data_IF_478174557114
#
_entry.id   IF_478174557114
#
_cell.length_a   1.000
_cell.length_b   1.000
_cell.length_c   1.000
_cell.angle_alpha   90.00
_cell.angle_beta   90.00
_cell.angle_gamma   90.00
#
_symmetry.space_group_name_H-M   'P 1'
#
loop_
_entity.id
_entity.type
_entity.pdbx_description
1 polymer ?
#
# COMPACT_ATOMS: atom_id res chain seq x y z
N UNK A 1 23.74 -16.39 -61.25
CA UNK A 1 22.54 -16.74 -60.56
C UNK A 1 22.27 -16.60 -58.95
N UNK A 2 23.73 -17.00 -58.15
CA UNK A 2 22.64 -16.70 -57.04
C UNK A 2 22.98 -15.56 -56.45
N UNK A 3 22.75 -14.14 -56.77
CA UNK A 3 22.81 -13.13 -56.19
C UNK A 3 21.10 -12.79 -56.63
N UNK A 4 20.15 -13.32 -57.07
CA UNK A 4 19.09 -13.29 -57.65
C UNK A 4 18.23 -13.92 -56.75
N UNK A 5 18.71 -15.14 -56.06
CA UNK A 5 17.69 -16.05 -55.66
C UNK A 5 17.54 -15.55 -53.99
N UNK A 6 19.29 -14.92 -53.42
CA UNK A 6 19.17 -14.15 -51.97
C UNK A 6 18.20 -13.07 -52.06
N UNK A 7 17.51 -11.83 -53.32
CA UNK A 7 17.04 -10.87 -53.09
C UNK A 7 15.91 -11.27 -53.19
N UNK A 8 15.36 -12.50 -54.17
CA UNK A 8 14.06 -13.03 -53.92
C UNK A 8 13.80 -13.47 -52.57
N UNK A 9 14.24 -14.40 -51.99
CA UNK A 9 13.98 -14.55 -50.38
C UNK A 9 13.53 -13.45 -49.86
N UNK A 10 15.13 -12.44 -49.92
CA UNK A 10 14.52 -11.23 -49.06
C UNK A 10 13.83 -9.98 -49.24
N UNK A 11 13.01 -10.16 -50.62
CA UNK A 11 11.45 -9.39 -50.86
C UNK A 11 10.38 -10.01 -50.82
N UNK A 12 10.57 -11.44 -50.61
CA UNK A 12 9.59 -12.22 -49.93
C UNK A 12 9.24 -12.29 -48.29
N UNK A 13 10.79 -12.43 -47.81
CA UNK A 13 10.46 -12.75 -46.36
C UNK A 13 11.72 -11.51 -45.80
N UNK A 14 11.12 -9.89 -45.44
CA UNK A 14 12.21 -8.91 -45.58
C UNK A 14 12.87 -8.96 -43.49
N UNK A 15 12.19 -10.16 -42.77
CA UNK A 15 12.85 -10.43 -41.78
C UNK A 15 14.24 -10.89 -41.80
N UNK A 16 14.15 -11.87 -42.84
CA UNK A 16 15.66 -12.70 -42.87
C UNK A 16 16.43 -11.44 -43.15
N UNK A 17 16.49 -10.56 -43.10
CA UNK A 17 18.16 -9.63 -43.16
C UNK A 17 18.44 -10.07 -42.13
N UNK A 18 17.96 -10.39 -40.82
CA UNK A 18 18.71 -10.32 -39.80
C UNK A 18 19.64 -11.96 -39.62
N UNK A 19 18.92 -12.79 -40.21
CA UNK A 19 19.90 -14.21 -41.09
C UNK A 19 20.45 -14.26 -42.38
N UNK A 20 21.09 -13.12 -42.67
CA UNK A 20 21.58 -12.38 -43.85
C UNK A 20 22.80 -13.78 -44.28
N UNK A 21 23.71 -13.79 -42.92
CA UNK A 21 24.85 -15.07 -43.12
C UNK A 21 24.61 -16.25 -42.87
N UNK A 22 23.75 -17.03 -42.80
CA UNK A 22 23.21 -17.89 -42.87
C UNK A 22 22.12 -18.06 -44.27
N UNK A 23 21.28 -17.40 -44.63
CA UNK A 23 21.01 -17.19 -45.83
C UNK A 23 22.12 -17.63 -47.15
N UNK A 24 22.93 -16.26 -47.35
CA UNK A 24 23.91 -16.55 -48.25
C UNK A 24 24.99 -17.46 -48.29
N UNK A 25 24.85 -18.58 -46.75
CA UNK A 25 25.80 -19.39 -47.01
C UNK A 25 25.47 -20.91 -47.29
N UNK A 26 23.70 -20.67 -47.12
CA UNK A 26 22.65 -21.70 -48.15
C UNK A 26 22.93 -21.84 -49.16
N UNK A 27 22.27 -20.52 -49.78
CA UNK A 27 22.51 -20.37 -51.38
C UNK A 27 23.94 -20.82 -51.92
N UNK A 28 24.45 -19.72 -51.41
CA UNK A 28 26.07 -19.46 -52.18
C UNK A 28 27.02 -21.21 -52.01
N UNK A 29 27.26 -21.49 -50.63
CA UNK A 29 28.33 -22.67 -50.43
C UNK A 29 27.24 -23.69 -50.53
N UNK A 30 25.81 -23.96 -50.42
CA UNK A 30 25.25 -25.41 -49.94
C UNK A 30 24.37 -25.65 -50.94
N UNK A 31 24.14 -24.50 -52.18
CA UNK A 31 23.62 -24.23 -53.22
C UNK A 31 21.95 -24.67 -53.00
N UNK A 32 21.69 -24.27 -51.85
CA UNK A 32 19.76 -24.56 -51.71
C UNK A 32 19.68 -22.69 -51.68
N UNK A 33 18.30 -23.11 -53.41
CA UNK A 33 17.74 -22.09 -53.76
C UNK A 33 16.18 -22.44 -53.17
N UNK A 34 16.10 -22.99 -52.71
CA UNK A 34 14.50 -23.20 -52.35
C UNK A 34 13.95 -22.52 -51.78
N UNK A 35 13.00 -21.87 -51.20
CA UNK A 35 12.98 -20.29 -50.34
C UNK A 35 12.19 -21.62 -48.90
N UNK A 36 11.42 -22.08 -49.31
CA UNK A 36 10.79 -22.92 -47.96
C UNK A 36 12.34 -24.17 -46.95
N UNK A 37 13.10 -24.57 -47.83
CA UNK A 37 14.21 -25.16 -48.00
C UNK A 37 14.35 -24.10 -46.68
N UNK A 38 14.82 -23.30 -47.10
CA UNK A 38 15.86 -21.90 -46.47
C UNK A 38 14.87 -21.97 -45.12
N UNK A 39 13.88 -21.20 -45.48
CA UNK A 39 13.10 -21.12 -43.78
C UNK A 39 12.77 -22.16 -43.13
N UNK A 40 12.79 -23.37 -43.44
CA UNK A 40 12.99 -24.18 -42.21
C UNK A 40 14.68 -24.64 -42.21
N UNK A 41 15.47 -24.02 -42.36
CA UNK A 41 17.03 -24.10 -41.93
C UNK A 41 16.90 -23.26 -40.83
N UNK A 42 16.90 -21.82 -41.15
CA UNK A 42 16.44 -21.11 -40.49
C UNK A 42 15.69 -20.85 -39.28
N UNK A 43 14.22 -22.05 -38.89
CA UNK A 43 13.16 -22.36 -38.09
C UNK A 43 13.40 -22.94 -37.15
N UNK A 44 14.76 -23.56 -37.58
CA UNK A 44 15.59 -24.47 -36.21
C UNK A 44 16.91 -24.39 -35.72
N UNK A 45 17.06 -22.82 -35.98
CA UNK A 45 18.00 -21.81 -35.25
C UNK A 45 17.85 -21.98 -33.82
N UNK A 46 18.83 -21.81 -33.11
CA UNK A 46 18.87 -21.02 -31.81
C UNK A 46 18.59 -18.85 -32.34
N UNK A 47 19.35 -18.80 -33.31
CA UNK A 47 18.84 -17.29 -33.22
C UNK A 47 17.47 -16.70 -33.70
N UNK A 48 16.74 -17.73 -34.35
CA UNK A 48 15.43 -17.47 -34.77
C UNK A 48 14.36 -17.73 -33.67
N UNK A 49 14.95 -18.56 -32.52
CA UNK A 49 14.25 -19.00 -31.47
C UNK A 49 14.32 -17.29 -30.25
N UNK A 50 14.85 -17.12 -30.76
CA UNK A 50 15.63 -15.91 -29.63
C UNK A 50 14.93 -14.39 -30.46
N UNK A 51 14.50 -14.50 -31.86
CA UNK A 51 14.02 -13.36 -32.43
C UNK A 51 12.67 -13.49 -32.05
N UNK A 52 12.35 -15.20 -32.04
CA UNK A 52 10.41 -15.32 -31.95
C UNK A 52 9.80 -15.72 -31.12
N UNK A 53 10.51 -15.16 -30.03
CA UNK A 53 9.73 -15.99 -28.79
C UNK A 53 8.23 -16.19 -28.85
N UNK A 54 7.40 -17.11 -28.43
CA UNK A 54 6.05 -17.49 -27.91
C UNK A 54 5.60 -17.60 -29.34
N UNK A 55 6.46 -17.65 -30.59
CA UNK A 55 5.60 -17.76 -31.83
C UNK A 55 4.86 -19.19 -32.01
N UNK A 56 5.81 -19.91 -31.47
CA UNK A 56 4.92 -21.22 -31.24
C UNK A 56 3.90 -21.48 -30.15
N UNK A 57 3.20 -22.37 -30.47
CA UNK A 57 2.18 -23.00 -29.54
C UNK A 57 2.91 -24.03 -28.94
N UNK A 58 2.47 -24.59 -27.43
CA UNK A 58 3.41 -25.72 -26.54
C UNK A 58 3.62 -27.11 -27.56
N UNK A 59 2.19 -27.12 -28.62
CA UNK A 59 2.35 -28.32 -29.70
C UNK A 59 3.36 -28.38 -30.97
N UNK A 60 3.71 -27.07 -30.33
CA UNK A 60 5.08 -27.42 -31.52
C UNK A 60 4.69 -26.62 -33.08
N UNK A 61 3.27 -26.17 -32.65
CA UNK A 61 2.12 -25.35 -34.36
C UNK A 61 2.77 -24.09 -34.50
N UNK A 62 3.18 -23.13 -35.59
CA UNK A 62 2.87 -21.58 -35.57
C UNK A 62 1.87 -21.09 -34.81
N UNK A 63 1.63 -20.59 -34.03
CA UNK A 63 0.98 -18.93 -33.92
C UNK A 63 0.32 -18.39 -34.65
N UNK A 64 1.24 -18.01 -35.25
CA UNK A 64 1.23 -16.83 -36.74
C UNK A 64 3.13 -17.04 -37.67
N UNK A 65 2.66 -16.71 -38.42
CA UNK A 65 3.52 -16.33 -39.19
C UNK A 65 4.60 -14.74 -39.13
N UNK A 66 5.94 -15.40 -39.60
CA UNK A 66 6.94 -14.19 -39.08
C UNK A 66 6.61 -12.89 -39.09
N UNK A 67 6.25 -12.47 -40.31
CA UNK A 67 5.75 -11.30 -40.70
C UNK A 67 4.29 -10.68 -40.28
N UNK A 68 3.58 -11.41 -39.27
CA UNK A 68 2.57 -10.95 -38.47
C UNK A 68 2.91 -11.16 -37.20
N UNK A 69 3.85 -11.49 -36.78
CA UNK A 69 4.49 -11.39 -35.34
C UNK A 69 5.44 -10.05 -35.13
N UNK A 70 6.20 -9.79 -36.22
CA UNK A 70 6.19 -8.44 -36.14
C UNK A 70 5.39 -6.89 -36.27
N UNK A 71 4.41 -7.46 -36.65
CA UNK A 71 3.16 -6.67 -36.94
C UNK A 71 2.62 -6.18 -35.91
N UNK A 72 2.10 -7.51 -34.94
CA UNK A 72 1.69 -7.64 -33.47
C UNK A 72 2.86 -7.06 -32.61
N UNK A 73 4.09 -7.19 -32.64
CA UNK A 73 5.13 -6.76 -31.62
C UNK A 73 5.19 -5.04 -31.80
N UNK A 74 4.93 -4.67 -32.78
CA UNK A 74 4.57 -3.25 -33.39
C UNK A 74 3.77 -2.40 -33.08
N UNK A 75 2.66 -3.64 -33.03
CA UNK A 75 1.02 -2.97 -32.44
C UNK A 75 0.97 -2.75 -30.96
N UNK A 76 1.65 -4.03 -30.32
CA UNK A 76 1.58 -3.48 -28.66
C UNK A 76 2.34 -2.76 -28.15
N UNK A 77 3.49 -1.93 -29.10
CA UNK A 77 4.27 -0.77 -29.05
C UNK A 77 3.53 0.17 -28.96
N UNK A 78 2.94 0.25 -30.45
CA UNK A 78 2.23 1.88 -30.65
C UNK A 78 1.12 1.81 -29.70
N UNK A 79 0.32 0.48 -28.86
CA UNK A 79 -0.83 0.38 -27.75
C UNK A 79 0.16 1.50 -26.06
N UNK A 80 1.47 0.23 -26.06
CA UNK A 80 2.06 1.20 -25.16
C UNK A 80 1.88 2.70 -25.34
N UNK A 81 3.16 3.14 -26.21
CA UNK A 81 3.29 4.75 -26.95
C UNK A 81 1.61 5.46 -26.30
N UNK A 82 0.39 5.04 -26.94
CA UNK A 82 -0.69 5.52 -26.76
C UNK A 82 -1.25 6.18 -25.08
N UNK A 83 -0.48 5.11 -24.31
CA UNK A 83 -0.64 5.30 -22.85
C UNK A 83 0.02 5.61 -21.82
N UNK A 84 1.17 6.43 -22.96
CA UNK A 84 2.61 7.21 -22.68
C UNK A 84 3.86 6.54 -21.65
N UNK A 85 3.88 5.04 -22.16
CA UNK A 85 4.94 4.24 -21.70
C UNK A 85 5.81 4.45 -23.29
N UNK A 86 7.13 4.37 -22.51
CA UNK A 86 8.31 4.20 -23.96
C UNK A 86 8.48 2.89 -24.59
N UNK A 87 7.83 2.89 -25.73
CA UNK A 87 8.24 1.10 -26.47
C UNK A 87 9.28 0.95 -26.52
N UNK A 88 10.39 1.58 -26.34
CA UNK A 88 11.61 1.35 -26.30
C UNK A 88 12.16 0.98 -24.87
N UNK A 89 11.28 0.67 -23.87
CA UNK A 89 11.83 0.12 -22.74
C UNK A 89 11.59 -1.59 -22.43
N UNK A 90 10.60 -1.83 -23.64
CA UNK A 90 10.80 -3.28 -23.89
C UNK A 90 11.01 -3.91 -24.64
N UNK A 91 11.99 -4.54 -24.43
CA UNK A 91 12.45 -5.85 -25.08
C UNK A 91 11.29 -6.64 -25.77
N UNK A 92 11.79 -7.40 -26.82
CA UNK A 92 10.91 -8.77 -27.81
C UNK A 92 10.29 -9.79 -26.79
N UNK A 93 11.13 -10.22 -25.76
CA UNK A 93 10.51 -11.27 -24.89
C UNK A 93 9.46 -10.64 -24.01
N UNK A 94 9.80 -9.17 -23.24
CA UNK A 94 8.38 -9.06 -22.84
C UNK A 94 7.49 -8.42 -23.54
N UNK A 95 7.38 -7.95 -24.82
CA UNK A 95 6.49 -8.07 -25.34
C UNK A 95 5.81 -9.33 -25.79
N UNK A 96 6.58 -10.54 -25.84
CA UNK A 96 6.15 -11.92 -26.23
C UNK A 96 5.15 -12.18 -25.24
N UNK A 97 5.47 -11.97 -24.15
CA UNK A 97 4.52 -12.76 -22.98
C UNK A 97 2.92 -12.24 -23.16
N UNK A 98 2.95 -11.04 -23.93
CA UNK A 98 1.43 -10.93 -24.56
C UNK A 98 1.17 -11.73 -25.57
N UNK A 99 1.69 -12.36 -25.81
CA UNK A 99 1.36 -13.10 -27.19
C UNK A 99 0.80 -14.73 -26.43
N UNK A 100 2.01 -14.72 -25.54
CA UNK A 100 2.26 -16.36 -24.61
C UNK A 100 0.48 -16.40 -23.73
N UNK A 101 0.01 -15.25 -23.20
CA UNK A 101 -0.83 -15.08 -22.36
C UNK A 101 -2.49 -14.87 -23.11
N UNK A 102 -2.10 -15.14 -24.76
CA UNK A 102 -3.10 -14.77 -25.64
C UNK A 102 -3.73 -13.61 -25.60
N UNK A 103 -3.23 -12.10 -24.77
CA UNK A 103 -3.48 -11.21 -24.83
C UNK A 103 -3.05 -10.38 -26.13
N UNK A 104 -4.07 -10.18 -26.82
CA UNK A 104 -4.39 -9.54 -28.26
C UNK A 104 -3.79 -7.84 -28.49
N UNK A 105 -3.36 -7.17 -29.41
CA UNK A 105 -3.21 -5.44 -29.40
C UNK A 105 -4.49 -4.84 -28.78
N UNK A 106 -6.08 -5.28 -28.96
CA UNK A 106 -6.63 -3.98 -28.95
C UNK A 106 -7.47 -4.69 -27.53
N UNK A 107 -7.17 -5.79 -27.14
CA UNK A 107 -7.62 -6.14 -25.22
C UNK A 107 -6.54 -5.69 -25.10
N UNK A 108 -5.09 -5.23 -24.81
CA UNK A 108 -4.23 -4.86 -24.35
C UNK A 108 -4.62 -3.15 -24.42
N UNK A 109 -5.15 -2.73 -25.39
CA UNK A 109 -5.67 -1.53 -25.28
C UNK A 109 -6.85 -0.82 -24.17
N UNK A 110 -7.93 -1.87 -24.15
CA UNK A 110 -8.35 -2.12 -23.46
C UNK A 110 -8.14 -1.95 -22.01
N UNK A 111 -7.35 -3.01 -21.75
CA UNK A 111 -6.85 -3.48 -20.22
C UNK A 111 -5.82 -1.69 -19.84
N UNK A 112 -5.41 -0.95 -20.60
CA UNK A 112 -5.04 -0.21 -20.49
C UNK A 112 -5.41 1.28 -20.40
N UNK A 113 -6.78 1.22 -21.24
CA UNK A 113 -7.65 2.17 -20.71
C UNK A 113 -8.71 1.81 -19.96
N UNK A 114 -8.76 0.93 -19.49
CA UNK A 114 -9.19 0.65 -17.58
C UNK A 114 -8.50 1.32 -16.61
N UNK A 115 -7.08 0.44 -17.31
CA UNK A 115 -5.63 1.92 -16.18
C UNK A 115 -6.04 2.76 -16.21
N UNK A 116 -6.12 3.57 -17.36
CA UNK A 116 -5.85 4.64 -17.17
C UNK A 116 -7.46 5.30 -16.46
N UNK A 117 -8.51 4.64 -16.46
CA UNK A 117 -9.47 4.77 -15.97
C UNK A 117 -9.93 5.41 -14.47
N UNK A 118 -9.18 3.94 -13.93
CA UNK A 118 -8.59 3.43 -12.73
C UNK A 118 -7.78 4.40 -12.11
N UNK A 119 -6.56 4.75 -12.87
CA UNK A 119 -5.99 6.05 -12.53
C UNK A 119 -6.67 7.30 -11.82
N UNK A 120 -7.56 7.78 -12.97
CA UNK A 120 -8.77 9.07 -12.39
C UNK A 120 -9.34 8.63 -11.13
N UNK A 121 -10.05 7.50 -11.38
CA UNK A 121 -10.81 6.85 -10.45
C UNK A 121 -10.33 6.31 -9.32
N UNK A 122 -9.53 5.93 -9.49
CA UNK A 122 -8.80 5.05 -8.67
C UNK A 122 -8.43 4.87 -7.22
N UNK A 123 -8.96 6.32 -6.52
CA UNK A 123 -8.65 6.46 -5.21
C UNK A 123 -9.94 5.93 -4.66
N UNK A 124 -11.10 6.23 -5.15
CA UNK A 124 -12.02 5.64 -4.65
C UNK A 124 -12.58 4.29 -4.65
N UNK A 125 -11.91 3.20 -5.65
CA UNK A 125 -11.41 2.34 -5.61
C UNK A 125 -10.65 1.55 -4.40
N UNK A 126 -9.59 2.04 -3.84
CA UNK A 126 -8.66 1.85 -3.09
C UNK A 126 -9.29 2.07 -2.14
N UNK A 127 -10.05 3.32 -1.42
CA UNK A 127 -10.61 3.84 -0.45
C UNK A 127 -11.73 2.52 -0.77
N UNK A 128 -12.31 2.26 -1.23
CA UNK A 128 -13.37 0.94 -0.77
C UNK A 128 -12.66 -0.19 -0.42
N UNK A 129 -11.68 -0.50 -1.56
CA UNK A 129 -10.56 -2.25 -0.86
C UNK A 129 -9.95 -2.03 0.92
N UNK A 130 -9.60 -0.78 1.21
CA UNK A 130 -9.25 -0.26 2.38
C UNK A 130 -10.46 -0.35 3.12
N UNK A 131 -11.79 0.63 3.19
CA UNK A 131 -12.37 0.19 4.33
C UNK A 131 -13.27 -0.79 4.51
N UNK A 132 -13.69 -1.62 3.43
CA UNK A 132 -14.25 -2.75 3.48
C UNK A 132 -13.71 -3.96 3.69
N UNK A 133 -12.22 -3.85 3.18
CA UNK A 133 -11.16 -5.54 3.33
C UNK A 133 -9.94 -5.00 4.12
N UNK A 134 -9.64 -3.39 4.48
CA UNK A 134 -8.60 -3.02 5.38
C UNK A 134 -7.16 -3.39 4.62
N UNK A 135 -7.46 -3.55 3.35
CA UNK A 135 -6.68 -3.64 1.81
C UNK A 135 -5.76 -2.14 1.85
N UNK A 136 -4.81 -1.81 1.96
CA UNK A 136 -4.48 -0.82 1.33
C UNK A 136 -3.94 -0.89 0.59
N UNK A 137 -3.94 -0.64 -1.02
CA UNK A 137 -3.47 -0.84 -2.41
C UNK A 137 -2.90 0.28 -2.67
N UNK A 138 -1.55 -0.02 -3.06
CA UNK A 138 -1.00 1.15 -4.02
C UNK A 138 -1.49 1.04 -5.76
N UNK A 139 -1.09 2.25 -6.72
CA UNK A 139 -1.58 2.67 -7.82
C UNK A 139 -0.89 1.27 -8.81
N UNK A 140 0.32 0.60 -8.43
CA UNK A 140 1.22 -0.47 -8.55
C UNK A 140 0.71 -1.92 -8.50
N UNK A 141 -0.38 -1.89 -7.36
CA UNK A 141 -0.94 -3.15 -6.88
C UNK A 141 -2.51 -3.38 -8.07
N UNK A 142 -3.19 -1.87 -8.04
CA UNK A 142 -4.16 -1.55 -9.09
C UNK A 142 -4.21 -2.10 -10.34
N UNK A 143 -2.92 -1.66 -10.82
CA UNK A 143 -2.25 -2.56 -12.05
C UNK A 143 -1.76 -3.51 -12.02
N UNK A 144 -0.80 -4.10 -11.10
CA UNK A 144 -1.27 -5.40 -11.41
C UNK A 144 -2.50 -6.54 -11.46
N UNK A 145 -3.52 -5.32 -10.60
CA UNK A 145 -4.66 -6.00 -10.98
C UNK A 145 -5.23 -6.37 -11.73
N UNK A 146 -5.39 -5.04 -12.75
CA UNK A 146 -5.57 -5.14 -13.83
C UNK A 146 -5.18 -6.12 -15.46
N UNK A 147 -3.85 -5.93 -15.20
CA UNK A 147 -3.35 -6.34 -16.51
C UNK A 147 -2.59 -7.84 -16.34
N UNK A 148 -2.24 -8.31 -15.32
CA UNK A 148 -2.15 -9.56 -14.71
C UNK A 148 -3.24 -10.44 -14.09
N UNK A 149 -3.99 -11.31 -14.97
CA UNK A 149 -4.66 -12.26 -14.56
C UNK A 149 -4.33 -13.08 -12.92
N UNK A 150 -3.46 -13.50 -13.47
CA UNK A 150 -2.74 -14.18 -11.67
C UNK A 150 -2.55 -13.17 -10.60
N UNK A 151 -2.37 -11.84 -10.50
CA UNK A 151 -2.04 -11.12 -9.65
C UNK A 151 -3.79 -10.79 -9.32
N UNK A 152 -4.88 -10.47 -10.39
CA UNK A 152 -5.70 -10.26 -10.11
C UNK A 152 -6.69 -11.64 -9.36
N UNK A 153 -6.62 -12.99 -9.84
CA UNK A 153 -6.95 -13.72 -8.94
C UNK A 153 -6.55 -13.86 -7.25
N UNK A 154 -5.13 -13.49 -6.95
CA UNK A 154 -4.72 -13.43 -5.50
C UNK A 154 -5.58 -12.31 -4.87
N UNK A 155 -5.87 -11.27 -5.45
CA UNK A 155 -6.13 -9.92 -4.60
C UNK A 155 -7.69 -10.39 -4.58
N UNK A 156 -8.46 -10.60 -5.38
CA UNK A 156 -9.90 -11.64 -5.23
C UNK A 156 -10.28 -12.38 -3.77
N UNK A 157 -8.94 -13.38 -3.77
CA UNK A 157 -8.85 -14.22 -3.12
C UNK A 157 -8.67 -13.65 -1.62
N UNK A 158 -7.79 -12.65 -1.47
CA UNK A 158 -7.65 -11.69 -0.42
C UNK A 158 -8.77 -11.45 0.10
N UNK A 159 -9.02 -10.39 -0.61
CA UNK A 159 -10.46 -9.15 -0.51
C UNK A 159 -11.46 -10.40 -0.26
N UNK A 160 -11.73 -11.59 -0.52
CA UNK A 160 -12.80 -12.41 -0.36
C UNK A 160 -12.38 -13.08 1.25
N UNK A 161 -11.39 -13.29 1.45
CA UNK A 161 -10.49 -13.71 2.98
C UNK A 161 -10.69 -12.64 3.64
N UNK A 162 -10.32 -11.61 3.61
CA UNK A 162 -10.43 -10.57 4.82
C UNK A 162 -11.57 -10.17 4.81
N UNK A 163 -12.54 -10.22 4.18
CA UNK A 163 -13.93 -9.78 3.90
C UNK A 163 -15.13 -10.59 5.25
N UNK A 164 -14.81 -12.01 4.57
CA UNK A 164 -15.21 -13.46 5.37
C UNK A 164 -14.88 -13.46 6.10
N UNK A 165 -13.22 -13.01 7.22
CA UNK A 165 -12.62 -13.65 8.09
C UNK A 165 -12.62 -12.66 9.13
N UNK A 166 -13.04 -10.52 8.50
CA UNK A 166 -13.36 -9.76 9.34
C UNK A 166 -14.53 -9.35 9.75
N UNK A 167 -14.66 -9.41 11.08
CA UNK A 167 -15.77 -8.70 11.33
C UNK A 167 -15.58 -7.44 11.34
N UNK A 168 -16.02 -6.73 9.88
CA UNK A 168 -16.37 -5.27 9.91
C UNK A 168 -17.72 -4.80 10.38
N UNK A 169 -17.22 -4.81 11.78
CA UNK A 169 -18.15 -3.99 12.45
C UNK A 169 -17.87 -2.73 12.50
N UNK A 170 -19.57 -1.52 12.74
CA UNK A 170 -19.80 -0.59 12.30
C UNK A 170 -18.07 0.35 12.62
N UNK A 171 -17.85 0.47 13.75
CA UNK A 171 -16.84 1.09 14.22
C UNK A 171 -15.80 0.94 13.57
N UNK A 172 -15.15 -0.19 13.62
CA UNK A 172 -14.30 -0.67 12.21
C UNK A 172 -14.51 0.02 10.77
N UNK A 173 -16.24 -0.02 10.51
CA UNK A 173 -16.05 0.41 8.97
C UNK A 173 -16.52 2.47 9.13
N UNK A 174 -16.80 3.01 10.06
CA UNK A 174 -16.63 4.34 10.63
C UNK A 174 -15.42 4.83 10.71
N UNK A 175 -13.89 4.27 11.16
CA UNK A 175 -13.17 4.17 11.55
C UNK A 175 -12.33 4.46 10.43
N UNK A 176 -12.01 3.21 9.74
CA UNK A 176 -11.52 3.37 7.95
C UNK A 176 -12.24 4.52 7.16
N UNK A 177 -13.49 4.43 7.01
CA UNK A 177 -13.91 6.04 6.00
C UNK A 177 -13.85 6.70 6.55
N UNK A 178 -13.61 6.83 7.73
CA UNK A 178 -13.06 8.49 8.55
C UNK A 178 -11.64 8.87 8.44
N UNK A 179 -10.89 8.04 7.97
CA UNK A 179 -9.22 7.94 7.69
C UNK A 179 -9.28 7.94 6.02
N UNK A 180 -10.06 7.36 5.43
CA UNK A 180 -10.31 7.39 3.86
C UNK A 180 -10.53 8.77 3.43
N UNK A 181 -11.68 9.72 4.12
CA UNK A 181 -12.04 10.94 4.16
C UNK A 181 -10.96 11.77 4.06
N UNK A 182 -10.53 11.44 5.49
CA UNK A 182 -9.23 12.19 5.70
C UNK A 182 -7.85 12.65 4.94
N UNK A 183 -7.63 11.14 4.77
CA UNK A 183 -6.26 11.51 3.40
C UNK A 183 -7.11 11.72 1.94
N UNK A 184 -8.00 11.65 2.10
CA UNK A 184 -8.56 12.46 0.84
C UNK A 184 -8.33 14.07 0.97
N UNK A 185 -8.86 14.65 1.97
CA UNK A 185 -8.24 15.75 2.99
C UNK A 185 -7.19 16.46 2.64
N UNK A 186 -6.49 15.67 3.10
CA UNK A 186 -4.98 15.72 3.36
C UNK A 186 -4.07 15.61 2.04
N UNK A 187 -4.70 15.15 0.65
CA UNK A 187 -3.66 14.76 -0.43
C UNK A 187 -4.56 15.96 -1.44
N UNK A 188 -5.94 16.27 -1.11
CA UNK A 188 -6.32 17.85 -1.87
C UNK A 188 -5.63 18.86 -1.12
N UNK A 189 -5.48 19.03 -0.62
CA UNK A 189 -4.47 20.37 0.37
C UNK A 189 -3.16 20.47 -0.31
N UNK A 190 -2.17 19.05 0.03
CA UNK A 190 -0.78 19.07 -0.87
C UNK A 190 -1.06 19.34 -2.48
N UNK A 191 -2.08 18.81 -3.05
CA UNK A 191 -2.08 18.86 -4.49
C UNK A 191 -2.08 20.62 -4.84
N UNK A 192 -3.59 21.41 -3.60
CA UNK A 192 -3.49 22.77 -3.80
C UNK A 192 -2.48 23.66 -3.40
N UNK A 193 -1.34 23.12 -2.71
CA UNK A 193 -0.51 23.57 -2.17
C UNK A 193 1.30 23.40 -3.13
N UNK A 194 1.28 22.36 -3.86
CA UNK A 194 1.72 22.45 -5.54
C UNK A 194 1.53 23.17 -6.12
N UNK A 195 0.53 23.57 -6.34
CA UNK A 195 -0.45 24.79 -7.45
C UNK A 195 -0.69 26.08 -7.25
N UNK A 196 -0.14 26.05 -6.10
CA UNK A 196 0.16 27.73 -5.44
C UNK A 196 -1.70 28.03 -5.09
N UNK A 197 -2.61 27.80 -5.07
CA UNK A 197 -3.95 27.45 -4.66
C UNK A 197 -3.99 28.68 -3.34
N UNK A 198 -4.16 29.98 -3.19
CA UNK A 198 -5.01 30.39 -2.26
C UNK A 198 -5.70 29.82 -1.28
N UNK A 199 -5.51 30.10 0.16
CA UNK A 199 -5.92 29.04 1.32
C UNK A 199 -7.77 29.23 1.36
N UNK A 200 -8.43 30.44 0.95
CA UNK A 200 -10.05 30.84 0.55
C UNK A 200 -10.44 29.91 -0.36
N UNK A 201 -9.86 29.58 -1.27
CA UNK A 201 -10.16 28.41 -2.22
C UNK A 201 -10.24 27.08 -1.76
N UNK A 202 -8.81 26.80 -1.69
CA UNK A 202 -8.80 25.31 -0.59
C UNK A 202 -9.63 24.98 0.85
N UNK A 203 -9.95 26.11 1.64
CA UNK A 203 -11.56 25.76 2.70
C UNK A 203 -12.72 25.81 1.56
N UNK A 204 -12.74 26.04 0.80
CA UNK A 204 -14.29 25.96 0.05
C UNK A 204 -13.83 24.24 -0.34
N UNK A 205 -13.06 23.98 -1.06
CA UNK A 205 -12.64 22.64 -1.52
C UNK A 205 -12.86 21.54 -0.59
N UNK A 206 -12.22 22.00 0.40
CA UNK A 206 -11.98 20.69 1.58
C UNK A 206 -13.68 20.64 1.96
N UNK A 207 -14.08 21.86 2.37
CA UNK A 207 -15.90 22.32 2.82
C UNK A 207 -16.65 21.53 1.63
N UNK A 208 -16.02 21.43 0.37
CA UNK A 208 -17.15 20.40 -0.45
C UNK A 208 -17.17 18.72 0.05
N UNK A 209 -15.52 18.70 0.22
CA UNK A 209 -14.97 17.52 0.91
C UNK A 209 -15.72 16.92 1.96
N UNK A 210 -15.63 18.05 2.76
CA UNK A 210 -16.68 17.50 4.10
C UNK A 210 -16.79 18.46 4.90
N UNK A 211 -18.25 18.95 5.14
CA UNK A 211 -18.55 20.09 5.49
C UNK A 211 -18.48 20.45 6.86
N UNK A 212 -18.63 18.67 7.99
CA UNK A 212 -18.22 19.25 9.32
C UNK A 212 -16.77 19.37 9.94
N UNK A 213 -15.70 18.91 9.15
CA UNK A 213 -14.50 19.41 9.34
C UNK A 213 -14.11 20.25 8.93
N UNK A 214 -14.47 20.66 7.42
CA UNK A 214 -14.66 22.12 7.44
C UNK A 214 -14.96 23.61 8.70
N UNK A 215 -16.22 22.92 9.38
CA UNK A 215 -16.57 23.70 10.55
C UNK A 215 -15.42 23.25 11.62
N UNK A 216 -14.96 22.21 11.69
CA UNK A 216 -14.04 22.34 13.13
C UNK A 216 -12.86 22.88 12.23
N UNK A 217 -12.16 22.78 11.64
CA UNK A 217 -10.92 23.54 10.98
C UNK A 217 -11.33 25.08 10.94
N UNK A 218 -12.44 25.38 10.88
CA UNK A 218 -12.17 26.87 10.73
C UNK A 218 -12.65 27.09 12.60
N UNK A 219 -13.18 26.46 12.62
CA UNK A 219 -13.61 26.65 14.74
C UNK A 219 -11.71 26.84 15.55
N UNK A 220 -10.88 25.89 15.12
CA UNK A 220 -9.27 25.56 15.43
C UNK A 220 -8.67 26.51 14.73
N UNK A 221 -8.73 27.06 13.64
CA UNK A 221 -8.36 28.17 13.31
C UNK A 221 -8.60 29.43 13.61
N UNK A 222 -9.86 30.03 14.02
CA UNK A 222 -9.91 30.93 14.77
C UNK A 222 -9.70 30.74 16.25
N UNK A 223 -10.24 30.06 16.77
CA UNK A 223 -9.42 30.13 18.17
C UNK A 223 -7.99 29.80 18.68
N UNK A 224 -7.00 29.07 17.59
CA UNK A 224 -5.60 28.90 17.63
C UNK A 224 -5.17 30.25 17.44
N UNK A 225 -5.61 30.90 16.74
CA UNK A 225 -5.45 32.58 16.59
C UNK A 225 -5.19 33.37 16.67
N UNK A 226 -5.64 33.62 18.59
CA UNK A 226 -6.31 34.60 19.59
C UNK A 226 -4.83 35.43 19.57
N UNK A 227 -4.03 35.26 19.14
CA UNK A 227 -2.83 36.83 18.78
C UNK A 227 -1.78 36.82 17.64
N UNK A 228 -1.94 35.83 16.45
CA UNK A 228 -1.18 36.13 15.27
C UNK A 228 -2.57 36.17 14.59
N UNK A 229 -2.08 37.23 13.12
CA UNK A 229 -3.49 37.67 12.19
C UNK A 229 -4.01 36.37 11.42
N UNK A 230 -4.67 36.73 10.87
CA UNK A 230 -5.47 35.02 9.06
C UNK A 230 -4.39 34.38 8.82
N UNK A 231 -4.36 33.05 9.16
CA UNK A 231 -2.93 32.73 9.04
C UNK A 231 -2.97 32.75 7.22
N UNK A 232 -1.55 33.35 6.62
CA UNK A 232 -1.69 33.43 5.45
C UNK A 232 -1.21 32.68 4.86
N UNK A 233 -0.95 31.37 4.70
CA UNK A 233 -0.35 29.95 4.11
C UNK A 233 -1.27 29.23 4.39
N UNK A 234 -1.09 27.95 3.08
CA UNK A 234 -1.83 26.87 3.07
C UNK A 234 -1.08 25.16 4.34
N UNK A 235 -0.05 26.31 4.43
CA UNK A 235 1.08 25.46 5.12
C UNK A 235 0.66 25.34 6.85
N UNK A 236 -0.11 26.04 7.40
CA UNK A 236 -0.36 26.68 8.66
C UNK A 236 -1.94 26.15 8.21
N UNK A 237 -2.84 26.12 7.76
CA UNK A 237 -3.91 25.18 7.44
C UNK A 237 -3.48 23.93 7.57
N UNK A 238 -2.37 23.15 6.60
CA UNK A 238 -2.30 21.68 7.00
C UNK A 238 -1.66 21.33 8.33
N UNK A 239 -1.03 22.42 8.86
CA UNK A 239 -0.42 22.29 10.79
C UNK A 239 -1.50 22.46 11.59
N UNK A 240 -2.74 23.06 11.11
CA UNK A 240 -4.33 23.26 11.86
C UNK A 240 -4.38 21.91 12.12
N UNK A 241 -4.95 21.22 10.82
CA UNK A 241 -5.43 20.41 10.54
C UNK A 241 -4.99 19.48 10.85
N UNK A 242 -3.67 18.87 10.96
CA UNK A 242 -3.20 18.07 11.94
C UNK A 242 -3.09 17.89 13.43
N UNK A 243 -2.79 19.26 13.97
CA UNK A 243 -3.67 19.79 15.47
C UNK A 243 -4.79 18.98 15.67
N UNK A 244 -5.69 19.57 15.01
CA UNK A 244 -7.18 19.14 14.91
C UNK A 244 -7.54 17.79 14.81
N UNK A 245 -7.08 16.89 14.31
CA UNK A 245 -6.72 15.52 14.13
C UNK A 245 -6.25 14.50 15.20
N UNK A 246 -5.22 15.13 15.90
CA UNK A 246 -4.96 14.40 17.33
C UNK A 246 -5.42 15.02 17.83
N UNK A 247 -5.93 15.85 18.36
CA UNK A 247 -6.85 16.40 19.38
C UNK A 247 -8.16 16.10 19.30
N UNK A 248 -8.51 15.84 18.55
CA UNK A 248 -10.29 15.08 18.35
C UNK A 248 -9.75 13.74 18.75
N UNK A 249 -9.14 12.60 18.67
CA UNK A 249 -8.56 11.73 19.08
C UNK A 249 -8.88 11.33 20.90
N UNK A 250 -7.73 12.19 21.46
CA UNK A 250 -7.95 12.53 22.63
C UNK A 250 -9.45 13.14 23.20
N UNK A 251 -9.84 13.98 22.57
CA UNK A 251 -11.38 14.08 22.91
C UNK A 251 -12.83 13.23 22.91
N UNK A 252 -12.63 12.55 22.02
CA UNK A 252 -13.73 11.29 21.63
C UNK A 252 -13.23 10.63 22.52
N UNK A 253 -12.02 9.91 23.72
CA UNK A 253 -11.95 9.44 24.68
C UNK A 253 -12.13 9.90 26.20
N UNK A 254 -12.98 11.05 25.88
CA UNK A 254 -13.27 12.02 26.98
C UNK A 254 -11.98 11.91 27.64
N UNK A 255 -10.63 12.75 26.74
CA UNK A 255 -9.55 13.07 27.49
C UNK A 255 -9.50 14.52 27.59
N UNK A 256 -8.25 15.33 27.89
CA UNK A 256 -8.49 16.51 27.83
C UNK A 256 -7.41 16.73 26.68
N UNK A 257 -7.85 17.63 25.88
CA UNK A 257 -7.10 18.24 24.45
C UNK A 257 -5.43 18.59 25.00
N UNK A 258 -5.06 17.69 24.27
CA UNK A 258 -3.07 18.09 24.40
C UNK A 258 -2.89 19.25 23.96
N UNK A 259 -2.35 20.20 24.34
CA UNK A 259 -1.95 21.73 23.84
C UNK A 259 -0.98 21.45 22.88
N UNK A 260 -1.16 23.17 21.75
CA UNK A 260 -0.36 22.53 20.35
C UNK A 260 0.84 22.10 20.50
N UNK A 261 2.00 22.61 21.33
CA UNK A 261 3.31 22.12 21.41
C UNK A 261 3.14 20.80 21.68
N UNK A 262 2.35 19.77 22.42
CA UNK A 262 2.61 18.36 22.65
C UNK A 262 1.87 17.74 21.61
N UNK A 263 1.19 18.39 20.88
CA UNK A 263 0.29 17.46 19.82
C UNK A 263 1.75 17.71 18.25
N UNK A 264 2.41 18.79 18.06
CA UNK A 264 3.41 19.23 17.55
C UNK A 264 4.23 17.85 17.81
N UNK A 265 4.67 18.11 19.00
CA UNK A 265 5.79 17.02 19.49
C UNK A 265 5.12 15.24 18.98
N UNK A 266 4.00 15.05 19.51
CA UNK A 266 3.24 13.44 18.69
C UNK A 266 3.45 13.81 17.55
N UNK A 267 3.40 14.75 16.39
CA UNK A 267 3.52 14.78 15.21
C UNK A 267 5.03 14.16 14.65
N UNK A 268 6.07 14.77 15.37
CA UNK A 268 7.84 14.88 15.19
C UNK A 268 7.83 13.36 14.72
N UNK A 269 7.26 13.08 16.02
CA UNK A 269 7.56 11.52 16.76
C UNK A 269 7.07 10.48 15.82
N UNK A 270 5.93 11.04 14.51
CA UNK A 270 5.64 10.06 14.04
C UNK A 270 4.18 9.38 14.06
N UNK A 271 3.68 9.64 15.28
CA UNK A 271 2.14 9.14 15.55
C UNK A 271 1.19 10.07 14.76
N UNK A 272 0.46 9.04 13.92
CA UNK A 272 -0.65 9.46 13.04
C UNK A 272 -2.23 9.08 14.11
N UNK A 273 -2.97 10.12 13.27
CA UNK A 273 -4.35 9.86 14.31
C UNK A 273 -4.97 8.81 14.19
N UNK A 274 -4.72 7.91 13.45
CA UNK A 274 -5.01 5.93 13.80
C UNK A 274 -4.37 5.54 15.13
N UNK A 275 -2.97 5.89 15.51
CA UNK A 275 -2.11 5.47 16.40
C UNK A 275 -2.29 6.50 17.44
N UNK A 276 -2.72 7.58 17.51
CA UNK A 276 -3.35 8.00 18.46
C UNK A 276 -4.54 7.92 19.24
N UNK A 277 -5.78 7.50 18.22
CA UNK A 277 -6.71 6.93 19.01
C UNK A 277 -6.77 5.74 19.11
N UNK A 278 -5.97 4.70 18.66
CA UNK A 278 -5.75 3.47 19.89
C UNK A 278 -4.96 3.83 21.00
N UNK A 279 -3.82 4.50 21.28
CA UNK A 279 -3.45 5.17 22.01
C UNK A 279 -4.44 5.67 23.16
N UNK A 280 -5.09 6.72 22.77
CA UNK A 280 -6.48 7.76 23.75
C UNK A 280 -7.04 6.23 24.52
N UNK A 281 -7.55 5.58 23.20
CA UNK A 281 -8.67 4.56 23.92
C UNK A 281 -8.62 3.33 24.87
N UNK A 282 -7.18 2.79 24.51
CA UNK A 282 -6.42 2.31 25.19
C UNK A 282 -6.25 2.92 26.67
N UNK A 283 -5.52 4.08 26.88
CA UNK A 283 -5.19 4.57 28.02
C UNK A 283 -6.59 4.92 28.73
N UNK A 284 -7.79 5.39 28.11
CA UNK A 284 -8.88 5.56 28.51
C UNK A 284 -9.27 4.52 29.39
N UNK A 285 -9.71 3.12 28.63
CA UNK A 285 -9.62 1.96 29.69
C UNK A 285 -8.86 1.50 30.65
N UNK A 286 -7.29 2.05 30.60
CA UNK A 286 -6.52 1.39 31.35
C UNK A 286 -6.25 2.39 32.54
N UNK A 287 -6.58 3.71 32.76
CA UNK A 287 -5.90 4.98 33.52
C UNK A 287 -6.13 4.43 34.58
N UNK A 288 -6.74 3.83 34.84
CA UNK A 288 -7.17 3.51 36.68
C UNK A 288 -6.14 2.69 36.83
N UNK A 289 -5.54 1.67 36.17
CA UNK A 289 -4.62 0.21 36.57
C UNK A 289 -3.48 0.78 36.03
N UNK A 290 -2.70 1.99 35.21
CA UNK A 290 -1.63 2.53 35.18
C UNK A 290 -1.20 3.29 36.15
N UNK A 291 -2.67 4.19 36.56
CA UNK A 291 -2.31 5.09 37.65
C UNK A 291 -2.10 4.20 39.08
N UNK A 292 -2.65 3.10 39.45
CA UNK A 292 -2.24 2.03 40.35
C UNK A 292 -0.89 1.26 40.28
N UNK A 293 -0.80 1.21 39.62
CA UNK A 293 1.16 0.37 38.95
C UNK A 293 1.92 1.26 39.67
N UNK A 294 1.55 2.45 38.94
CA UNK A 294 2.67 3.48 38.83
C UNK A 294 2.57 3.95 40.51
N UNK A 295 1.85 4.11 41.50
CA UNK A 295 1.53 4.51 42.44
C UNK A 295 2.07 3.66 43.69
N UNK A 296 1.98 2.47 43.40
CA UNK A 296 2.85 0.82 44.03
C UNK A 296 4.22 1.41 43.49
N UNK A 297 5.34 1.94 42.36
CA UNK A 297 6.15 1.95 42.49
C UNK A 297 6.83 3.04 43.20
N UNK A 298 6.68 3.56 44.44
CA UNK A 298 6.58 4.64 45.53
C UNK A 298 7.53 5.64 45.36
N UNK A 299 7.80 6.01 43.52
CA UNK A 299 9.02 6.52 43.53
C UNK A 299 8.74 8.14 43.70
N UNK A 300 7.94 8.73 44.54
CA UNK A 300 7.33 9.72 44.79
C UNK A 300 6.88 10.61 43.81
N UNK A 301 6.62 9.88 42.87
CA UNK A 301 5.78 10.66 41.70
C UNK A 301 4.38 10.18 41.92
N UNK A 302 3.75 11.68 41.45
CA UNK A 302 1.97 11.18 41.80
C UNK A 302 0.93 10.58 40.81
N UNK A 303 -0.13 10.94 40.71
CA UNK A 303 -0.75 9.99 39.67
C UNK A 303 -0.50 10.08 38.59
N UNK A 304 -0.21 8.85 37.76
CA UNK A 304 0.09 8.73 36.31
C UNK A 304 -1.17 9.44 35.64
N UNK A 305 -1.09 10.15 34.63
CA UNK A 305 -1.54 11.47 33.97
C UNK A 305 -1.52 11.50 32.26
N UNK A 306 -2.54 11.62 31.45
CA UNK A 306 -2.35 11.25 30.06
C UNK A 306 -0.71 11.81 29.56
N UNK A 307 -0.57 13.36 30.45
CA UNK A 307 0.74 13.62 29.68
C UNK A 307 1.87 12.33 29.65
N UNK A 308 1.88 11.60 31.30
CA UNK A 308 3.38 10.48 31.28
C UNK A 308 2.66 9.46 30.24
N UNK A 309 1.53 9.17 29.58
CA UNK A 309 0.95 8.33 28.83
C UNK A 309 1.54 8.74 27.47
N UNK A 310 1.09 10.14 27.06
CA UNK A 310 1.60 10.54 25.84
C UNK A 310 3.34 10.33 25.28
N UNK A 311 4.01 11.16 26.69
CA UNK A 311 5.33 10.84 27.19
C UNK A 311 5.96 9.32 26.96
N UNK A 312 5.25 8.35 27.12
CA UNK A 312 5.78 7.12 27.30
C UNK A 312 5.59 6.66 25.90
N UNK A 313 4.45 6.65 25.34
CA UNK A 313 3.78 5.86 24.26
C UNK A 313 4.11 6.61 22.77
N UNK A 314 4.09 7.78 23.14
CA UNK A 314 3.92 8.90 21.43
C UNK A 314 5.22 9.07 21.42
N UNK A 315 5.64 9.58 22.35
CA UNK A 315 7.03 10.25 22.31
C UNK A 315 8.20 9.70 22.76
N UNK A 316 8.12 8.31 23.26
CA UNK A 316 8.73 7.15 23.53
C UNK A 316 10.25 7.93 24.79
N UNK A 317 9.88 8.68 25.46
CA UNK A 317 10.98 9.82 26.49
C UNK A 317 11.02 8.65 26.90
N UNK A 318 12.29 8.26 27.15
CA UNK A 318 13.26 7.22 28.33
C UNK A 318 12.57 7.50 29.99
N UNK A 319 12.39 8.08 30.03
CA UNK A 319 11.84 8.11 31.79
C UNK A 319 10.51 8.10 31.73
N UNK A 320 9.63 8.10 30.90
CA UNK A 320 8.36 7.51 30.81
C UNK A 320 7.71 5.86 30.24
N UNK A 321 8.77 6.08 29.47
CA UNK A 321 8.62 4.36 28.96
C UNK A 321 9.15 3.68 30.18
N UNK A 322 10.72 3.97 30.57
CA UNK A 322 10.91 3.02 31.75
C UNK A 322 10.00 2.89 33.08
N UNK A 323 9.65 4.36 33.13
CA UNK A 323 8.49 4.08 34.35
C UNK A 323 7.36 3.45 34.29
N UNK A 324 6.43 3.31 32.58
CA UNK A 324 5.51 2.21 32.86
C UNK A 324 5.84 0.67 32.70
N UNK A 325 7.44 0.32 31.95
CA UNK A 325 7.81 -0.58 31.95
C UNK A 325 8.25 -1.53 33.28
N UNK A 326 8.83 -0.47 34.05
CA UNK A 326 9.14 -1.20 35.38
C UNK A 326 7.74 -1.26 36.10
N UNK A 327 6.39 -0.21 35.74
CA UNK A 327 5.10 -0.92 36.75
C UNK A 327 4.65 -1.72 36.05
N UNK A 328 4.55 -2.34 34.84
CA UNK A 328 4.25 -3.35 34.37
C UNK A 328 5.25 -4.55 34.64
N UNK A 329 6.55 -4.61 35.02
CA UNK A 329 6.95 -5.93 34.88
C UNK A 329 7.31 -5.88 36.80
N UNK A 330 6.93 -4.91 37.41
CA UNK A 330 6.21 -4.84 39.08
C UNK A 330 4.89 -5.85 39.06
N UNK A 331 4.03 -5.29 38.49
CA UNK A 331 2.50 -6.19 38.64
C UNK A 331 2.77 -8.01 37.94
N UNK A 332 3.51 -7.37 36.74
CA UNK A 332 3.55 -9.26 36.27
C UNK A 332 4.24 -9.97 37.78
N UNK A 333 5.24 -9.53 38.28
CA UNK A 333 6.17 -10.27 39.55
C UNK A 333 5.00 -10.27 40.38
N UNK A 334 3.95 -9.36 40.56
CA UNK A 334 2.80 -10.24 41.92
C UNK A 334 1.86 -10.92 40.99
N UNK A 335 1.58 -10.56 40.15
CA UNK A 335 0.91 -11.29 39.25
C UNK A 335 1.04 -13.39 38.73
N UNK A 336 2.01 -13.37 39.27
CA UNK A 336 2.67 -14.35 39.77
C UNK A 336 2.42 -15.39 41.25
N UNK A 337 2.22 -14.66 41.84
CA UNK A 337 2.22 -14.53 43.30
C UNK A 337 1.08 -14.74 44.16
N UNK A 338 -0.12 -15.10 44.08
CA UNK A 338 -0.94 -15.59 45.18
C UNK A 338 -1.89 -16.51 44.49
N UNK A 339 -2.29 -17.80 44.83
CA UNK A 339 -3.45 -18.10 44.25
C UNK A 339 -3.70 -19.83 44.05
N UNK A 340 -2.33 -20.36 43.10
CA UNK A 340 -2.37 -22.10 43.04
C UNK A 340 -2.35 -22.62 44.58
N UNK A 341 -3.41 -23.09 44.66
CA UNK A 341 -2.99 -23.53 45.72
C UNK A 341 -2.53 -25.46 45.32
N UNK A 342 -1.36 -25.36 45.52
CA UNK A 342 -0.52 -26.50 45.58
C UNK A 342 -1.23 -27.63 46.80
N UNK A 343 -1.98 -27.97 46.46
CA UNK A 343 -2.38 -29.55 47.13
C UNK A 343 -1.26 -30.82 46.72
N UNK A 344 -0.34 -30.32 47.97
CA UNK A 344 0.68 -31.69 47.63
C UNK A 344 -0.14 -32.54 48.55
N UNK A 345 -0.28 -33.74 47.79
CA UNK A 345 -0.44 -35.06 47.96
C UNK A 345 0.38 -36.23 47.99
N UNK A 346 1.57 -35.55 49.37
CA UNK A 346 2.21 -36.32 50.40
C UNK A 346 1.57 -36.62 51.65
N UNK A 347 0.56 -37.71 52.15
CA UNK A 347 0.83 -38.28 53.02
C UNK A 347 -0.50 -37.68 53.75
N UNK A 348 -1.81 -37.56 52.99
CA UNK A 348 -3.39 -37.65 53.28
C UNK A 348 -3.53 -36.98 54.64
N UNK A 349 -3.03 -35.74 54.76
CA UNK A 349 -3.71 -34.65 55.78
C UNK A 349 -3.41 -33.15 55.43
N UNK A 350 -4.12 -32.62 55.38
CA UNK A 350 -4.02 -31.28 54.99
C UNK A 350 -3.33 -30.44 56.19
N UNK A 351 -2.44 -29.60 55.74
CA UNK A 351 -2.13 -28.43 57.17
C UNK A 351 -2.30 -27.38 56.62
N UNK A 352 -2.40 -26.27 57.27
CA UNK A 352 -2.93 -24.96 56.88
C UNK A 352 -2.00 -24.46 58.17
N UNK A 353 -0.78 -23.15 57.41
CA UNK A 353 -0.15 -22.61 58.00
C UNK A 353 -0.16 -21.32 59.00
N UNK A 354 -0.96 -21.58 60.14
CA UNK A 354 -1.00 -20.14 60.29
C UNK A 354 -1.63 -19.96 61.61
N UNK A 355 -1.82 -21.00 62.80
CA UNK A 355 -2.51 -21.23 63.81
C UNK A 355 -1.66 -21.69 64.73
N UNK A 356 -0.55 -20.99 65.12
CA UNK A 356 0.06 -21.29 66.76
C UNK A 356 -1.15 -20.51 67.91
N UNK A 357 -1.67 -21.76 68.31
CA UNK A 357 -2.50 -21.11 69.82
C UNK A 357 -2.81 -22.83 70.54
N UNK A 358 -2.13 -22.48 72.07
CA UNK A 358 -2.34 -23.30 72.40
C UNK A 358 -3.59 -23.65 72.87
N UNK A 359 -4.11 -24.81 73.28
CA UNK A 359 -4.94 -25.65 74.35
C UNK A 359 -3.77 -26.45 75.41
#
# INVERSE_FOLDING_TARGET
>A
MALNAVDFILSTYPWMRDFLGVVTDLVQNQGVTDPDTILAHIRKSPEYARMFPAIRRPDGTLRMQEGAYLQTLDAYRRVLQQHGFDPRAYSTLQLSQFIDNEIDPNELNDRLTLYDEIKRSGREIREAFYVYAGMRLSDDDLYSYVVDPDARSKFDQEYQRRTAAGNLDYETFITRATEAGLDRVVTTLESLQQDGVPVSAALGTVRDVNPEFARVMADVLYTGTQGQGPLGSLSELMHAFELAMIGSAASANGLRLPDPARVEAIRQAGVTRARALEGYSLFSRTRELFSGEVQRLNEGRGRFTQSDFEQAVFLQTADAAQLLEKAQAREASFGRAEGAARFDLRGGRLAQPGLTGRF
#
